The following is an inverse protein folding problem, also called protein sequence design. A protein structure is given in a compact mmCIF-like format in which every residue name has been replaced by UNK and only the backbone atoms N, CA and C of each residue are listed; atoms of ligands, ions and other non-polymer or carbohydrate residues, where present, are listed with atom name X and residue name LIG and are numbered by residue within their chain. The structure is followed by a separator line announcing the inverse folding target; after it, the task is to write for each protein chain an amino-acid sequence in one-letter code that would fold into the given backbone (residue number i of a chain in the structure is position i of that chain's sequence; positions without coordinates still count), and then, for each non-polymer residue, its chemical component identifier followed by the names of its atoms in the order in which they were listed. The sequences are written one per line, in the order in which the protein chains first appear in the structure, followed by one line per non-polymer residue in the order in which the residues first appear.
data_IF_220697868600
#
_entry.id   IF_220697868600
#
_cell.length_a   1.000
_cell.length_b   1.000
_cell.length_c   1.000
_cell.angle_alpha   90.00
_cell.angle_beta   90.00
_cell.angle_gamma   90.00
#
_symmetry.space_group_name_H-M   'P 1'
#
loop_
_entity.id
_entity.type
_entity.pdbx_description
1 polymer ?
#
# COMPACT_ATOMS: atom_id res chain seq x y z
N UNK A 1 10.44 0.74 -20.61
CA UNK A 1 10.04 0.19 -20.05
C UNK A 1 8.64 0.02 -19.30
N UNK A 2 8.39 -1.35 -19.73
CA UNK A 2 6.72 -1.64 -19.77
C UNK A 2 6.62 -1.58 -18.12
N UNK A 3 5.48 -1.39 -17.19
CA UNK A 3 4.93 -1.76 -16.05
C UNK A 3 4.64 -3.26 -16.26
N UNK A 4 4.27 -3.71 -15.17
CA UNK A 4 3.65 -5.00 -15.07
C UNK A 4 2.56 -4.19 -13.94
N UNK A 5 1.31 -4.48 -14.28
CA UNK A 5 -0.24 -4.65 -13.75
C UNK A 5 0.25 -6.17 -12.76
N UNK A 6 -0.33 -5.63 -11.52
CA UNK A 6 -0.70 -6.35 -10.81
C UNK A 6 -1.66 -6.67 -10.40
N UNK A 7 -2.13 -8.39 -10.64
CA UNK A 7 -3.56 -8.82 -10.26
C UNK A 7 -3.98 -8.83 -8.75
N UNK A 8 -5.16 -8.82 -8.50
CA UNK A 8 -5.46 -8.50 -7.00
C UNK A 8 -4.90 -9.27 -5.75
N UNK A 9 -4.82 -10.45 -6.38
CA UNK A 9 -4.15 -11.10 -5.05
C UNK A 9 -2.26 -10.71 -5.17
N UNK A 10 -1.82 -10.74 -6.14
CA UNK A 10 -0.50 -9.93 -6.40
C UNK A 10 -0.15 -8.67 -5.88
N UNK A 11 -1.02 -7.89 -5.82
CA UNK A 11 -0.84 -6.61 -5.44
C UNK A 11 -1.24 -6.38 -4.19
N UNK A 12 -1.98 -7.37 -3.39
CA UNK A 12 -2.45 -7.53 -2.04
C UNK A 12 -0.85 -8.11 -1.24
N UNK A 13 -0.36 -9.15 -1.78
CA UNK A 13 0.63 -9.86 -1.40
C UNK A 13 2.11 -8.75 -1.43
N UNK A 14 2.23 -7.50 -2.67
CA UNK A 14 2.74 -6.68 -2.70
C UNK A 14 2.35 -5.63 -1.52
N UNK A 15 1.92 -5.16 -1.16
CA UNK A 15 1.47 -3.90 -0.54
C UNK A 15 1.52 -4.96 1.17
N UNK A 16 1.69 -5.97 1.46
CA UNK A 16 1.38 -6.56 2.69
C UNK A 16 2.72 -6.77 2.62
N UNK A 17 4.18 -7.05 1.46
CA UNK A 17 5.21 -7.05 1.80
C UNK A 17 5.95 -5.81 2.15
N UNK A 18 5.59 -4.92 1.50
CA UNK A 18 5.97 -3.46 1.80
C UNK A 18 5.74 -2.93 3.18
N UNK A 19 4.45 -3.31 3.53
CA UNK A 19 3.93 -2.62 4.79
C UNK A 19 5.19 -3.36 6.15
N UNK A 20 5.23 -5.05 6.15
CA UNK A 20 5.70 -5.49 6.71
C UNK A 20 7.19 -5.00 6.54
N UNK A 21 7.90 -4.84 5.44
CA UNK A 21 9.47 -4.74 5.50
C UNK A 21 9.73 -3.08 6.32
N UNK A 22 8.82 -2.46 6.32
CA UNK A 22 8.74 -1.13 6.27
C UNK A 22 9.09 -1.05 8.54
N UNK A 23 7.83 -1.78 8.83
CA UNK A 23 8.11 -2.13 10.37
C UNK A 23 7.33 -0.91 10.87
N UNK A 24 7.12 0.27 9.91
CA UNK A 24 6.30 1.55 10.42
C UNK A 24 5.37 1.96 9.77
N UNK A 25 4.39 2.52 10.24
CA UNK A 25 3.13 3.12 9.24
C UNK A 25 4.15 4.20 8.24
N UNK A 26 3.69 3.79 7.45
CA UNK A 26 3.66 4.34 5.68
C UNK A 26 2.97 5.15 5.30
N UNK A 27 2.91 6.10 4.53
CA UNK A 27 1.84 6.57 3.75
C UNK A 27 1.83 5.97 2.45
N UNK A 28 0.26 6.69 1.72
CA UNK A 28 0.10 6.41 0.56
C UNK A 28 1.17 6.10 -0.75
N UNK A 29 2.04 7.73 -0.66
CA UNK A 29 2.81 8.31 -1.40
C UNK A 29 3.99 7.43 -1.03
N UNK A 30 4.16 6.38 0.22
CA UNK A 30 5.52 5.99 -0.11
C UNK A 30 5.84 4.46 -0.60
N UNK A 31 4.14 4.29 -0.19
CA UNK A 31 3.52 2.78 -0.78
C UNK A 31 3.37 3.15 -2.41
N UNK A 32 3.43 4.40 -3.33
CA UNK A 32 3.35 4.25 -4.60
C UNK A 32 4.86 4.49 -4.84
N UNK A 33 5.60 5.13 -4.19
CA UNK A 33 7.31 5.05 -4.79
C UNK A 33 8.03 3.65 -4.57
N UNK A 34 7.21 2.85 -3.69
CA UNK A 34 7.71 1.27 -3.67
C UNK A 34 7.48 0.40 -4.44
N UNK A 35 6.37 1.02 -5.04
CA UNK A 35 5.66 -0.29 -6.35
C UNK A 35 6.30 0.47 -7.53
N UNK A 36 6.60 1.94 -7.44
CA UNK A 36 7.21 2.23 -8.93
C UNK A 36 8.52 2.10 -8.74
N UNK A 37 9.60 1.69 -7.76
CA UNK A 37 10.70 1.09 -7.39
C UNK A 37 10.66 -0.53 -7.90
N UNK A 38 9.68 -0.66 -8.16
CA UNK A 38 9.26 -2.67 -8.54
C UNK A 38 8.44 -2.42 -9.60
N UNK A 39 8.39 -0.90 -10.45
CA UNK A 39 7.95 -1.26 -11.93
C UNK A 39 6.79 -1.99 -12.17
N UNK A 40 5.66 -2.09 -11.01
CA UNK A 40 5.09 -2.66 -10.65
C UNK A 40 3.29 -1.43 -10.51
N UNK A 41 2.57 -1.16 -11.23
CA UNK A 41 1.04 -0.91 -11.28
C UNK A 41 0.02 -1.86 -10.24
N UNK A 42 -0.35 -1.02 -9.27
CA UNK A 42 -1.63 -1.46 -8.25
C UNK A 42 -2.75 -1.25 -9.34
N UNK A 43 -3.80 -2.89 -9.41
CA UNK A 43 -4.47 -2.74 -10.39
C UNK A 43 -5.79 -1.22 -10.60
N UNK A 44 -6.02 -1.01 -8.84
CA UNK A 44 -6.77 0.02 -9.36
C UNK A 44 -5.48 1.25 -8.54
N UNK A 45 -6.10 2.85 -8.44
CA UNK A 45 -4.77 3.57 -7.58
C UNK A 45 -4.96 3.14 -5.88
N UNK A 46 -3.05 3.08 -5.61
CA UNK A 46 -2.59 2.82 -4.58
C UNK A 46 -4.15 3.01 -3.40
N UNK A 47 -4.35 4.41 -3.30
CA UNK A 47 -4.90 4.84 -2.09
C UNK A 47 -6.25 4.09 -1.92
N UNK A 48 -7.02 3.98 -3.22
CA UNK A 48 -8.44 2.93 -3.37
C UNK A 48 -8.62 1.67 -2.36
N UNK A 49 -6.90 0.99 -2.92
CA UNK A 49 -6.29 -0.22 -2.60
C UNK A 49 -6.30 -0.40 -1.74
N UNK A 50 -5.38 0.62 -0.71
CA UNK A 50 -4.98 0.06 0.59
C UNK A 50 -6.65 0.37 1.21
N UNK A 51 -7.54 1.15 0.98
CA UNK A 51 -8.78 1.50 1.74
C UNK A 51 -9.72 -0.01 1.37
N UNK A 52 -9.58 -0.57 0.37
CA UNK A 52 -10.39 -1.52 0.14
C UNK A 52 -9.47 -2.66 1.72
N UNK A 53 -8.34 -2.94 1.50
CA UNK A 53 -7.77 -4.27 2.51
C UNK A 53 -7.85 -3.44 3.63
N UNK A 54 -8.02 -2.35 4.19
CA UNK A 54 -8.34 -1.53 5.52
C UNK A 54 -9.75 -2.28 5.84
N UNK A 55 -10.77 -2.05 4.61
CA UNK A 55 -12.35 -2.45 5.30
C UNK A 55 -12.27 -4.29 4.75
N UNK A 56 -11.32 -4.69 4.45
CA UNK A 56 -11.38 -6.10 4.88
C UNK A 56 -10.59 -6.65 6.13
N UNK A 57 -9.98 -5.77 6.74
CA UNK A 57 -9.07 -6.11 8.14
C UNK A 57 -7.98 -6.64 7.64
N UNK A 58 -7.35 -6.45 6.69
CA UNK A 58 -5.61 -7.05 6.21
C UNK A 58 -4.93 -6.06 6.61
N UNK A 59 -4.87 -4.73 6.79
CA UNK A 59 -4.22 -3.72 7.20
C UNK A 59 -5.21 -2.95 7.89
N UNK A 60 -4.27 -2.03 8.87
CA UNK A 60 -4.67 -0.86 9.47
C UNK A 60 -4.49 0.27 8.59
N UNK A 61 -5.48 1.16 8.85
CA UNK A 61 -5.08 2.53 8.31
C UNK A 61 -5.94 3.81 9.01
N UNK A 62 -4.71 4.77 9.25
CA UNK A 62 -5.86 6.24 9.97
C UNK A 62 -5.09 7.60 9.24
N UNK A 63 -5.96 8.55 9.01
CA UNK A 63 -5.42 9.70 8.71
C UNK A 63 -4.64 10.54 9.49
N UNK A 64 -3.61 11.06 9.42
CA UNK A 64 -2.34 11.43 10.53
C UNK A 64 -2.50 13.12 10.36
N UNK A 65 -3.14 13.51 10.73
CA UNK A 65 -3.47 15.50 10.55
C UNK A 65 -1.70 15.80 10.45
N UNK A 66 -1.22 15.75 11.35
CA UNK A 66 0.38 16.21 11.62
C UNK A 66 0.76 15.88 10.11
N UNK A 67 0.87 14.69 9.66
CA UNK A 67 1.37 14.75 7.80
C UNK A 67 0.58 14.78 6.49
N UNK A 68 -0.70 15.33 7.12
CA UNK A 68 -1.59 15.00 6.25
C UNK A 68 -2.11 14.49 5.42
N UNK A 69 -1.48 13.10 5.73
CA UNK A 69 -1.72 12.02 4.61
C UNK A 69 -2.75 11.30 5.92
N UNK A 70 -3.04 9.58 4.80
CA UNK A 70 -3.28 8.44 5.18
C UNK A 70 -2.18 7.78 5.28
N UNK A 71 -1.87 6.99 6.91
CA UNK A 71 -0.66 6.27 7.48
C UNK A 71 -1.41 4.85 7.52
N UNK A 72 -0.70 3.65 7.03
CA UNK A 72 -0.98 2.14 6.71
C UNK A 72 0.52 1.54 7.50
N UNK A 73 -0.39 0.55 8.11
CA UNK A 73 0.76 -0.31 8.68
C UNK A 73 -0.25 -2.20 8.69
N UNK A 74 0.90 -2.91 9.29
CA UNK A 74 0.09 -4.13 9.74
C UNK A 74 0.23 -4.00 11.03
N UNK A 75 -0.38 -4.70 11.76
CA UNK A 75 -0.63 -5.26 13.11
C UNK A 75 0.19 -6.69 12.77
N UNK A 76 1.04 -7.00 13.51
CA UNK A 76 2.17 -7.99 13.66
C UNK A 76 1.67 -9.00 14.82
#
# INVERSE_FOLDING_TARGET
MMEKKLVEDEAMGFVLSVLKRAGRPLTTREVQEEADRRLVRCPDSTPVFLNKLRLNGVIKGEYSKEKKAWLWWVES
#
